data_IF_641190037531
#
_entry.id   IF_641190037531
#
_cell.length_a   1.000
_cell.length_b   1.000
_cell.length_c   1.000
_cell.angle_alpha   90.00
_cell.angle_beta   90.00
_cell.angle_gamma   90.00
#
_symmetry.space_group_name_H-M   'P 1'
#
loop_
_entity.id
_entity.type
_entity.pdbx_description
1 polymer ?
#
# COMPACT_ATOMS: atom_id res chain seq x y z
N UNK A 1 -14.67 16.61 -12.64
CA UNK A 1 -14.09 15.15 -11.86
C UNK A 1 -14.59 15.06 -10.65
N UNK A 2 -15.76 14.57 -10.17
CA UNK A 2 -16.14 15.08 -8.77
C UNK A 2 -15.53 13.64 -7.98
N UNK A 3 -14.90 13.91 -6.99
CA UNK A 3 -14.44 13.25 -6.09
C UNK A 3 -15.10 12.80 -4.74
N UNK A 4 -16.04 12.47 -5.15
CA UNK A 4 -17.23 11.77 -3.99
C UNK A 4 -17.54 10.70 -3.71
N UNK A 5 -16.78 9.69 -3.98
CA UNK A 5 -16.38 8.18 -3.78
C UNK A 5 -15.90 8.08 -2.28
N UNK A 6 -16.54 7.18 -1.71
CA UNK A 6 -15.96 6.92 -0.65
C UNK A 6 -14.45 6.39 -0.32
N UNK A 7 -14.04 5.86 0.63
CA UNK A 7 -12.38 4.84 0.37
C UNK A 7 -13.17 3.70 0.19
N UNK A 8 -14.13 3.48 0.97
CA UNK A 8 -14.79 1.96 1.25
C UNK A 8 -15.09 1.22 -0.21
N UNK A 9 -15.35 1.78 -1.05
CA UNK A 9 -16.17 2.14 -2.48
C UNK A 9 -14.47 1.00 -3.17
N UNK A 10 -13.38 1.21 -2.87
CA UNK A 10 -12.56 0.50 -3.26
C UNK A 10 -11.77 -0.63 -3.24
N UNK A 11 -12.20 -1.23 -2.26
CA UNK A 11 -12.02 -2.16 -1.40
C UNK A 11 -12.41 -3.30 -2.34
N UNK A 12 -11.88 -4.42 -2.80
CA UNK A 12 -12.25 -5.34 -3.64
C UNK A 12 -13.42 -6.42 -2.58
N UNK A 13 -14.63 -6.66 -3.30
CA UNK A 13 -15.72 -7.99 -3.00
C UNK A 13 -14.94 -9.10 -2.97
N UNK A 14 -15.16 -9.53 -1.82
CA UNK A 14 -14.41 -11.20 -1.75
C UNK A 14 -15.42 -12.35 -1.76
N UNK A 15 -16.58 -12.27 -2.22
CA UNK A 15 -17.83 -12.82 -2.31
C UNK A 15 -18.04 -13.98 -3.78
N UNK A 16 -16.92 -13.49 -4.76
CA UNK A 16 -17.32 -13.97 -5.65
C UNK A 16 -16.37 -15.44 -5.50
N UNK A 17 -16.64 -16.90 -5.59
CA UNK A 17 -16.55 -18.26 -5.91
C UNK A 17 -15.35 -18.19 -6.63
N UNK A 18 -14.67 -17.48 -7.65
CA UNK A 18 -13.68 -17.58 -8.48
C UNK A 18 -12.42 -16.58 -8.19
N UNK A 19 -12.45 -15.88 -7.20
CA UNK A 19 -11.44 -15.38 -6.72
C UNK A 19 -10.43 -16.42 -5.53
N UNK A 20 -9.14 -16.06 -6.57
CA UNK A 20 -8.15 -17.05 -6.35
C UNK A 20 -6.76 -16.53 -5.35
N UNK A 21 -5.87 -16.75 -4.80
CA UNK A 21 -4.95 -15.82 -4.16
C UNK A 21 -4.20 -14.52 -5.66
N UNK A 22 -4.08 -13.69 -5.61
CA UNK A 22 -3.66 -12.53 -6.38
C UNK A 22 -4.52 -12.04 -6.85
N UNK A 23 -5.73 -12.39 -6.82
CA UNK A 23 -7.07 -11.50 -7.26
C UNK A 23 -7.48 -10.26 -6.42
N UNK A 24 -7.29 -10.19 -5.55
CA UNK A 24 -7.28 -8.68 -4.32
C UNK A 24 -6.11 -7.73 -5.01
N UNK A 25 -4.94 -8.09 -5.52
CA UNK A 25 -3.93 -7.26 -5.50
C UNK A 25 -2.32 -7.94 -5.72
N UNK A 26 -1.79 -7.88 -6.78
CA UNK A 26 -0.23 -7.97 -6.69
C UNK A 26 0.43 -6.76 -6.71
N UNK A 27 1.85 -6.38 -6.02
CA UNK A 27 2.24 -5.67 -5.76
C UNK A 27 3.65 -5.61 -5.53
N UNK A 28 5.01 -4.85 -6.78
CA UNK A 28 5.94 -5.22 -6.17
C UNK A 28 6.57 -4.11 -6.05
N UNK A 29 7.72 -3.60 -5.37
CA UNK A 29 8.13 -2.59 -4.35
C UNK A 29 9.57 -3.26 -5.10
N UNK A 30 10.22 -1.91 -5.80
CA UNK A 30 11.81 -1.66 -6.13
C UNK A 30 11.90 -0.67 -5.36
N UNK A 31 13.07 -0.87 -4.50
CA UNK A 31 13.80 0.13 -3.36
C UNK A 31 14.69 -0.44 -2.50
N UNK A 32 15.42 0.36 -1.66
CA UNK A 32 16.56 0.27 -0.32
C UNK A 32 17.30 0.09 -1.03
N UNK A 33 18.84 0.48 0.15
CA UNK A 33 19.86 -0.07 -0.25
C UNK A 33 20.50 -0.74 1.02
N UNK A 34 21.93 -0.77 0.74
CA UNK A 34 22.32 -1.26 1.74
C UNK A 34 22.99 -0.53 3.24
N UNK A 35 22.33 0.68 3.24
CA UNK A 35 21.99 1.65 4.49
C UNK A 35 20.43 1.60 4.36
N UNK A 36 19.77 1.52 3.69
CA UNK A 36 18.49 2.17 3.58
C UNK A 36 17.20 1.12 3.71
N UNK A 37 16.98 0.27 4.11
CA UNK A 37 15.53 -0.61 4.52
C UNK A 37 14.70 -0.43 5.00
N UNK A 38 14.10 0.82 5.95
CA UNK A 38 13.10 0.88 6.62
C UNK A 38 12.11 1.66 5.62
N UNK A 39 12.17 2.33 4.77
CA UNK A 39 10.90 2.99 3.98
C UNK A 39 10.42 1.89 3.23
N UNK A 40 11.65 0.82 2.10
CA UNK A 40 11.35 -0.18 1.46
C UNK A 40 10.26 -1.16 1.81
N UNK A 41 10.66 -1.40 3.47
CA UNK A 41 9.42 -2.53 4.21
C UNK A 41 8.21 -1.72 3.97
N UNK A 42 8.41 -0.66 4.82
CA UNK A 42 6.70 0.33 4.45
C UNK A 42 6.24 0.48 3.58
N UNK A 43 6.94 0.98 2.43
CA UNK A 43 6.06 0.56 1.21
C UNK A 43 5.71 -0.59 0.32
N UNK A 44 6.20 -1.87 1.20
CA UNK A 44 6.01 -3.19 0.80
C UNK A 44 5.02 -3.64 1.70
N UNK A 45 5.24 -3.29 3.00
CA UNK A 45 3.86 -4.33 3.74
C UNK A 45 3.02 -3.42 3.86
N UNK A 46 2.84 -1.95 3.87
CA UNK A 46 1.96 -1.29 3.89
C UNK A 46 0.02 -2.04 3.32
N UNK A 47 0.26 -2.20 2.01
CA UNK A 47 -0.29 -3.25 1.20
C UNK A 47 -0.62 -4.35 1.56
N UNK A 48 -0.26 -5.15 1.93
CA UNK A 48 -0.77 -6.13 2.57
C UNK A 48 -1.49 -6.61 3.97
N UNK A 49 -1.10 -5.12 4.72
CA UNK A 49 -2.11 -5.09 5.95
C UNK A 49 -3.31 -4.03 5.20
N UNK A 50 -3.43 -3.50 4.38
CA UNK A 50 -4.88 -2.62 3.82
C UNK A 50 -5.72 -3.95 2.85
N UNK A 51 -4.98 -4.85 2.55
CA UNK A 51 -5.92 -6.37 1.97
C UNK A 51 -5.12 -6.58 0.80
N UNK A 52 -4.20 -6.40 0.29
CA UNK A 52 -3.26 -7.00 -1.24
C UNK A 52 -2.79 -8.29 -0.78
N UNK A 53 -3.20 -8.85 -1.66
CA UNK A 53 -2.72 -10.69 -1.49
C UNK A 53 -1.53 -11.23 -1.46
N UNK A 54 -0.30 -10.43 -2.11
CA UNK A 54 1.07 -10.54 -2.92
C UNK A 54 1.68 -8.95 -2.72
N UNK A 55 2.67 -8.87 -1.58
CA UNK A 55 4.12 -7.91 -2.05
C UNK A 55 5.34 -8.76 -2.09
N UNK A 56 5.66 -8.12 -3.28
CA UNK A 56 7.13 -8.24 -3.57
C UNK A 56 7.90 -7.44 -3.13
N UNK A 57 9.41 -7.43 -2.75
CA UNK A 57 10.09 -6.60 -2.47
C UNK A 57 11.42 -6.89 -3.18
N UNK A 58 11.91 -6.18 -4.31
CA UNK A 58 13.36 -6.33 -4.55
C UNK A 58 14.13 -5.26 -4.16
N UNK A 59 15.22 -5.51 -3.47
CA UNK A 59 16.07 -4.83 -2.90
C UNK A 59 17.42 -4.95 -2.83
N UNK A 60 18.20 -4.64 -2.14
CA UNK A 60 19.84 -4.80 -2.21
C UNK A 60 20.16 -6.21 -1.31
N UNK A 61 21.11 -6.65 -2.49
CA UNK A 61 21.04 -7.97 -1.31
C UNK A 61 21.61 -7.93 -0.12
N UNK A 62 22.09 -7.18 0.73
CA UNK A 62 22.52 -7.21 1.47
C UNK A 62 21.29 -7.15 2.77
N UNK A 63 20.64 -5.74 2.39
CA UNK A 63 18.95 -5.53 2.88
C UNK A 63 17.88 -6.03 3.03
N UNK A 64 18.33 -7.60 1.95
CA UNK A 64 17.05 -8.29 1.53
C UNK A 64 17.38 -9.00 2.88
N UNK A 65 18.16 -9.79 3.54
CA UNK A 65 18.74 -10.63 4.48
C UNK A 65 18.01 -9.89 5.63
N UNK A 66 18.34 -8.68 5.84
CA UNK A 66 17.52 -8.38 7.48
C UNK A 66 16.10 -8.06 7.10
N UNK A 67 15.59 -7.34 5.79
CA UNK A 67 14.52 -7.33 5.48
C UNK A 67 13.22 -8.63 5.19
N UNK A 68 14.02 -9.76 4.97
CA UNK A 68 13.25 -10.96 5.24
C UNK A 68 13.26 -11.38 6.65
N UNK A 69 13.74 -11.07 7.96
CA UNK A 69 13.31 -11.19 9.07
C UNK A 69 12.53 -10.39 9.72
N UNK A 70 12.19 -9.09 8.77
CA UNK A 70 10.81 -8.26 9.43
C UNK A 70 9.83 -8.86 9.42
N UNK A 71 9.20 -9.63 8.26
CA UNK A 71 7.76 -10.18 8.23
C UNK A 71 8.61 -11.51 7.09
N UNK A 72 7.69 -12.35 7.45
CA UNK A 72 7.92 -13.75 6.84
C UNK A 72 6.64 -13.58 5.51
N UNK A 73 5.35 -12.76 5.72
CA UNK A 73 4.82 -12.74 4.48
C UNK A 73 5.13 -11.84 2.97
N UNK A 74 6.08 -11.19 3.69
CA UNK A 74 7.01 -10.50 2.44
C UNK A 74 7.57 -10.86 1.25
N UNK A 75 7.80 -11.16 0.02
CA UNK A 75 8.31 -11.91 -0.55
C UNK A 75 9.42 -11.19 -1.04
N UNK A 76 10.55 -10.94 -0.39
CA UNK A 76 11.74 -10.50 -0.39
C UNK A 76 13.17 -11.32 -1.56
N UNK A 77 13.01 -10.37 -2.88
CA UNK A 77 13.76 -10.91 -4.06
C UNK A 77 14.98 -10.19 -3.59
N UNK A 78 16.45 -11.01 -3.27
CA UNK A 78 17.77 -10.16 -3.25
C UNK A 78 17.86 -10.36 -5.26
N UNK A 79 18.69 -9.05 -5.34
CA UNK A 79 19.23 -9.05 -6.81
C UNK A 79 18.58 -8.46 -7.90
N UNK A 80 18.26 -7.23 -7.94
CA UNK A 80 17.80 -6.57 -9.40
C UNK A 80 19.38 -5.77 -9.60
N UNK A 81 19.42 -5.65 -10.81
CA UNK A 81 21.04 -5.36 -11.24
C UNK A 81 20.84 -3.53 -10.81
N UNK A 82 21.27 -3.31 -9.72
CA UNK A 82 21.17 -2.08 -9.29
C UNK A 82 21.16 -1.17 -9.95
N UNK A 83 22.34 -0.90 -10.60
CA UNK A 83 23.24 0.09 -10.97
C UNK A 83 22.11 0.32 -12.35
N UNK A 84 22.00 -0.65 -12.75
CA UNK A 84 21.02 -0.52 -14.19
C UNK A 84 19.51 0.69 -13.70
N UNK A 85 18.94 0.37 -12.19
CA UNK A 85 17.65 0.74 -12.23
C UNK A 85 17.91 2.37 -11.54
N UNK A 86 19.32 2.44 -10.80
CA UNK A 86 19.34 3.60 -9.85
C UNK A 86 19.68 4.81 -11.83
N UNK A 87 20.12 4.24 -12.62
CA UNK A 87 20.38 5.24 -13.93
C UNK A 87 18.97 5.25 -14.46
N UNK A 88 18.00 5.15 -13.86
CA UNK A 88 16.26 4.81 -14.49
C UNK A 88 15.15 5.48 -13.64
N UNK A 89 15.46 5.23 -12.40
CA UNK A 89 14.52 5.72 -11.42
C UNK A 89 15.52 6.73 -10.21
N UNK A 90 14.92 7.90 -10.30
CA UNK A 90 14.76 8.62 -8.92
C UNK A 90 14.22 7.95 -7.72
N UNK A 91 15.78 8.20 -6.68
CA UNK A 91 15.36 7.77 -5.49
C UNK A 91 14.19 8.94 -4.86
N UNK A 92 12.93 7.91 -4.39
CA UNK A 92 11.94 8.14 -3.64
C UNK A 92 11.96 7.47 -2.61
N UNK A 93 11.75 8.04 -1.68
CA UNK A 93 11.74 8.12 -0.51
C UNK A 93 10.43 7.04 -0.01
N UNK A 94 9.86 6.00 -0.62
CA UNK A 94 8.44 5.61 -0.70
C UNK A 94 8.27 5.09 0.94
N UNK A 95 7.62 5.71 1.27
CA UNK A 95 7.14 5.22 2.41
C UNK A 95 5.47 4.50 2.72
N UNK A 96 4.69 4.08 3.59
CA UNK A 96 3.25 3.22 3.67
C UNK A 96 2.48 4.13 2.74
N UNK A 97 2.36 5.28 2.40
CA UNK A 97 1.83 6.20 1.56
C UNK A 97 1.70 5.43 -0.02
N UNK A 98 2.80 4.85 -0.39
CA UNK A 98 3.49 4.79 -1.73
C UNK A 98 2.79 3.63 -1.57
N UNK A 99 2.48 2.22 -0.69
CA UNK A 99 2.00 1.33 -0.92
C UNK A 99 0.38 1.65 -1.28
N UNK A 100 -0.02 2.21 -0.12
CA UNK A 100 -1.62 2.58 -0.23
C UNK A 100 -1.47 2.93 -1.46
N UNK A 101 -0.92 3.86 -1.98
CA UNK A 101 -1.34 4.33 -3.09
C UNK A 101 -1.31 3.57 -4.59
N UNK A 102 -0.40 2.57 -4.91
CA UNK A 102 -0.50 1.44 -5.79
C UNK A 102 -1.35 0.50 -5.58
N UNK A 103 -1.47 0.19 -4.15
CA UNK A 103 -3.28 -0.79 -4.06
C UNK A 103 -4.30 -0.18 -4.50
N UNK A 104 -4.59 1.23 -4.02
CA UNK A 104 -5.54 2.16 -4.42
C UNK A 104 -5.85 2.20 -5.85
N UNK A 105 -4.86 2.63 -6.37
CA UNK A 105 -4.84 2.85 -7.54
C UNK A 105 -4.89 1.40 -8.74
N UNK A 106 -4.54 0.14 -8.24
CA UNK A 106 -4.97 -0.99 -8.50
C UNK A 106 -6.41 -1.36 -8.48
N UNK A 107 -6.97 -0.87 -7.09
CA UNK A 107 -8.27 -1.59 -7.13
C UNK A 107 -9.18 -0.30 -7.88
N UNK A 108 -9.08 1.14 -7.92
CA UNK A 108 -9.93 1.68 -9.13
C UNK A 108 -9.14 1.31 -10.40
N UNK A 109 -8.51 0.67 -10.92
CA UNK A 109 -8.31 0.58 -12.65
C UNK A 109 -9.94 -0.89 -12.94
N UNK A 110 -9.60 -1.59 -11.57
CA UNK A 110 -10.37 -2.86 -11.48
C UNK A 110 -11.74 -2.58 -11.68
N UNK A 111 -12.16 -1.37 -10.44
CA UNK A 111 -13.67 -1.00 -10.29
C UNK A 111 -14.19 0.47 -11.61
N UNK A 112 -12.73 0.49 -12.06
CA UNK A 112 -13.91 2.09 -12.87
C UNK A 112 -12.75 1.26 -14.52
N UNK A 113 -13.39 0.58 -15.24
CA UNK A 113 -12.73 0.27 -16.46
C UNK A 113 -12.48 1.16 -17.40
N UNK A 114 -13.93 2.08 -16.98
CA UNK A 114 -14.14 3.01 -18.39
C UNK A 114 -13.88 4.50 -18.07
N UNK A 115 -12.94 4.41 -17.30
CA UNK A 115 -12.57 5.99 -16.84
C UNK A 115 -11.07 6.17 -17.99
N UNK A 116 -11.65 6.89 -19.39
CA UNK A 116 -11.15 7.12 -20.49
C UNK A 116 -9.84 7.29 -20.52
N UNK A 117 -9.41 8.57 -19.14
CA UNK A 117 -7.69 8.45 -18.87
C UNK A 117 -7.08 7.70 -17.75
N UNK A 118 -6.03 7.41 -17.83
CA UNK A 118 -5.10 6.34 -16.73
C UNK A 118 -4.64 7.62 -16.17
N UNK A 119 -4.49 9.01 -16.13
CA UNK A 119 -4.04 10.03 -15.26
C UNK A 119 -5.43 9.94 -14.03
N UNK A 120 -6.64 9.93 -14.17
CA UNK A 120 -7.46 9.81 -13.90
C UNK A 120 -7.89 8.45 -12.69
N UNK A 121 -7.56 7.48 -12.92
CA UNK A 121 -7.40 6.26 -12.40
C UNK A 121 -6.12 6.30 -11.09
N UNK A 122 -5.34 7.07 -11.66
CA UNK A 122 -4.50 7.53 -10.69
C UNK A 122 -4.36 8.38 -9.68
N UNK A 123 -5.25 9.38 -10.07
CA UNK A 123 -6.04 10.52 -8.87
C UNK A 123 -7.16 9.97 -8.24
N UNK A 124 -7.59 9.21 -8.94
CA UNK A 124 -8.52 8.70 -7.46
C UNK A 124 -8.09 7.73 -6.52
N UNK A 125 -7.23 7.00 -7.32
CA UNK A 125 -6.52 5.94 -6.28
C UNK A 125 -5.56 6.46 -5.04
N UNK A 126 -4.86 7.52 -5.76
CA UNK A 126 -4.00 8.39 -5.11
C UNK A 126 -5.12 9.75 -3.38
N UNK A 127 -6.13 10.00 -4.12
CA UNK A 127 -6.73 10.78 -3.57
C UNK A 127 -7.72 9.90 -2.18
N UNK A 128 -7.97 8.50 -2.88
CA UNK A 128 -8.37 7.27 -1.78
C UNK A 128 -7.48 6.79 -1.22
N UNK A 129 -6.19 6.50 -1.09
CA UNK A 129 -4.58 6.60 -0.05
C UNK A 129 -4.52 7.82 0.53
N UNK A 130 -4.75 8.71 -0.04
CA UNK A 130 -4.37 9.72 1.04
C UNK A 130 -5.51 10.66 2.17
N UNK A 131 -6.82 10.15 1.72
CA UNK A 131 -7.83 10.17 2.73
C UNK A 131 -7.88 8.82 3.57
N UNK A 132 -7.44 7.80 3.32
CA UNK A 132 -6.85 6.59 4.04
C UNK A 132 -5.99 6.55 5.30
N UNK A 133 -4.60 7.11 4.48
CA UNK A 133 -3.57 7.39 5.26
C UNK A 133 -3.69 8.65 5.80
N UNK A 134 -4.14 9.58 6.11
CA UNK A 134 -4.78 10.59 6.92
C UNK A 134 -5.43 9.94 8.15
N UNK A 135 -6.47 9.42 7.27
CA UNK A 135 -7.56 8.82 8.81
C UNK A 135 -6.69 8.20 9.52
N UNK A 136 -5.79 6.77 8.90
CA UNK A 136 -4.83 5.98 9.88
C UNK A 136 -4.03 6.95 10.60
N UNK A 137 -3.35 7.75 10.30
CA UNK A 137 -2.47 8.63 11.34
C UNK A 137 -3.44 9.63 12.55
N UNK A 138 -4.70 10.17 11.61
CA UNK A 138 -5.24 11.03 12.55
C UNK A 138 -5.98 9.45 13.92
N UNK A 139 -6.66 8.17 13.17
CA UNK A 139 -6.96 7.50 14.30
C UNK A 139 -5.83 7.03 15.31
N UNK A 140 -4.26 6.63 15.17
CA UNK A 140 -2.98 6.17 15.21
C UNK A 140 -2.85 7.36 16.57
N UNK A 141 -2.77 8.43 16.13
CA UNK A 141 -2.55 10.01 17.21
C UNK A 141 -3.44 10.02 18.20
N UNK A 142 -4.90 9.55 17.81
CA UNK A 142 -5.81 9.66 19.19
C UNK A 142 -5.82 8.61 20.11
N UNK A 143 -5.06 7.32 19.61
CA UNK A 143 -5.37 6.04 20.67
C UNK A 143 -3.45 6.42 21.17
N UNK A 144 -2.46 6.75 20.95
CA UNK A 144 -1.36 6.68 21.25
C UNK A 144 -1.30 8.16 22.10
N UNK A 145 -2.46 9.47 22.05
CA UNK A 145 -1.54 10.24 22.30
C UNK A 145 -0.29 11.24 22.50
N UNK A 146 0.28 10.93 21.31
CA UNK A 146 1.77 11.61 20.94
C UNK A 146 2.18 11.48 19.51
N UNK A 147 3.31 11.66 19.27
CA UNK A 147 3.79 11.82 17.64
C UNK A 147 3.22 10.10 16.98
N UNK A 148 3.69 9.82 16.07
CA UNK A 148 3.70 8.74 15.60
C UNK A 148 4.92 8.21 14.97
N UNK A 149 5.13 6.72 14.96
CA UNK A 149 5.99 6.14 14.29
C UNK A 149 5.20 5.65 12.81
N UNK A 150 6.17 4.85 11.54
CA UNK A 150 5.38 4.40 10.79
C UNK A 150 5.22 2.81 11.36
N UNK A 151 5.47 2.25 12.47
CA UNK A 151 5.24 1.07 13.49
C UNK A 151 3.95 1.12 13.76
N UNK A 152 3.52 2.14 14.20
CA UNK A 152 2.22 2.46 14.87
C UNK A 152 0.98 2.81 14.18
N UNK A 153 1.65 3.76 12.79
CA UNK A 153 0.68 3.18 11.98
C UNK A 153 0.28 2.08 10.93
N UNK A 154 1.54 1.30 10.93
CA UNK A 154 1.03 -0.14 10.17
C UNK A 154 0.45 -0.89 11.00
N UNK A 155 -0.26 -0.67 12.41
CA UNK A 155 -0.24 -1.30 13.70
C UNK A 155 -2.02 -1.26 13.12
N UNK A 156 -2.18 0.41 13.07
CA UNK A 156 -3.53 0.87 13.47
C UNK A 156 -4.18 0.68 12.12
N UNK A 157 -3.51 0.05 10.85
CA UNK A 157 -4.59 -0.25 9.13
C UNK A 157 -5.39 -0.58 9.42
N UNK A 158 -5.53 -1.78 10.11
CA UNK A 158 -7.15 -2.34 10.35
C UNK A 158 -7.92 -1.87 10.95
N UNK A 159 -7.79 -1.19 12.11
CA UNK A 159 -8.87 -0.24 12.28
C UNK A 159 -9.24 1.12 11.34
N UNK A 160 -8.10 1.81 10.58
CA UNK A 160 -8.86 2.01 9.04
C UNK A 160 -9.26 1.39 8.49
N UNK A 161 -9.07 0.57 8.18
CA UNK A 161 -9.96 -0.73 6.84
C UNK A 161 -11.61 -0.57 7.15
N UNK A 162 -11.75 -0.75 9.09
CA UNK A 162 -12.92 -1.60 9.60
C UNK A 162 -13.90 0.06 9.75
N UNK A 163 -13.10 1.06 9.45
CA UNK A 163 -13.84 2.60 9.75
C UNK A 163 -14.82 2.46 7.83
N UNK A 164 -13.81 2.20 6.98
CA UNK A 164 -14.12 2.57 5.60
C UNK A 164 -14.64 1.89 5.26
N UNK A 165 -14.76 0.30 5.65
CA UNK A 165 -15.31 -0.78 5.02
C UNK A 165 -16.92 -0.61 6.27
N UNK A 166 -17.38 0.10 6.65
CA UNK A 166 -18.94 0.10 7.21
C UNK A 166 -19.48 0.99 6.64
N UNK A 167 -20.51 0.21 6.04
CA UNK A 167 -21.73 1.08 5.11
C UNK A 167 -22.33 2.55 6.32
N UNK A 168 -22.24 3.31 5.91
CA UNK A 168 -22.71 4.62 5.72
C UNK A 168 -24.35 4.61 6.88
N UNK A 169 -24.81 3.81 6.94
CA UNK A 169 -26.35 3.81 7.38
C UNK A 169 -26.12 2.91 8.94
N UNK A 170 -25.26 2.64 9.70
CA UNK A 170 -25.32 1.78 11.08
C UNK A 170 -24.32 3.21 11.92
N UNK A 171 -24.91 4.48 11.92
CA UNK A 171 -25.10 5.28 13.14
C UNK A 171 -26.17 5.94 13.60
#
# INVERSE_FOLDING_TARGET
MTFDEAVGDYFPDLNDSNVTKGSSGRLATIGGSAEYTGAPYYAAYAPLRIGADLSYLYTHPDAAVVLKSYSPDLIVHPGLEWDLIKKRMDFFDGDLITGATAIFAHWAKMKFPDAKCPKTRLLRGAYAASRFIRYTGFSTYRSHGRSMTASDMINNIGNAVRHFERPCNQV
#
